data_IF_697070786239
#
_entry.id   IF_697070786239
#
_cell.length_a   1.000
_cell.length_b   1.000
_cell.length_c   1.000
_cell.angle_alpha   90.00
_cell.angle_beta   90.00
_cell.angle_gamma   90.00
#
_symmetry.space_group_name_H-M   'P 1'
#
loop_
_entity.id
_entity.type
_entity.pdbx_description
1 polymer ?
#
# COMPACT_ATOMS: atom_id res chain seq x y z
N UNK A 1 23.60 -11.57 -1.53
CA UNK A 1 22.65 -11.10 -1.94
C UNK A 1 21.76 -11.02 -0.75
N UNK A 2 20.90 -10.76 -0.29
CA UNK A 2 20.11 -11.17 0.19
C UNK A 2 18.79 -11.59 0.20
N UNK A 3 18.31 -12.75 -0.04
CA UNK A 3 17.73 -13.29 -0.39
C UNK A 3 15.61 -12.87 -0.21
N UNK A 4 15.39 -12.57 -1.30
CA UNK A 4 13.24 -12.37 -1.29
C UNK A 4 13.16 -13.70 -1.61
N UNK A 5 12.09 -13.60 -1.32
CA UNK A 5 10.83 -14.29 -1.66
C UNK A 5 9.44 -13.53 -2.21
N UNK A 6 9.15 -13.43 -4.00
CA UNK A 6 8.24 -13.07 -4.73
C UNK A 6 7.01 -14.21 -4.77
N UNK A 7 6.05 -13.63 -4.40
CA UNK A 7 4.94 -13.94 -3.75
C UNK A 7 3.73 -13.10 -5.39
N UNK A 8 3.02 -13.97 -6.33
CA UNK A 8 2.37 -13.63 -6.70
C UNK A 8 1.00 -14.73 -6.82
N UNK A 9 0.36 -13.95 -6.17
CA UNK A 9 -1.25 -14.47 -5.56
C UNK A 9 -2.08 -13.63 -7.09
N UNK A 10 -3.05 -14.52 -7.02
CA UNK A 10 -4.30 -13.96 -8.06
C UNK A 10 -5.01 -13.32 -7.14
N UNK A 11 -6.68 -13.58 -7.62
CA UNK A 11 -7.78 -12.92 -6.73
C UNK A 11 -7.84 -13.32 -5.51
N UNK A 12 -7.95 -12.82 -4.52
CA UNK A 12 -8.00 -13.11 -3.49
C UNK A 12 -9.74 -12.91 -2.43
N UNK A 13 -10.15 -13.47 -1.69
CA UNK A 13 -11.05 -12.17 -0.37
C UNK A 13 -10.34 -11.49 -0.36
N UNK A 14 -11.27 -10.45 0.20
CA UNK A 14 -10.60 -9.36 0.69
C UNK A 14 -9.99 -9.42 2.21
N UNK A 15 -10.88 -10.46 2.94
CA UNK A 15 -10.63 -11.26 4.24
C UNK A 15 -9.25 -11.92 4.21
N UNK A 16 -8.92 -13.02 3.27
CA UNK A 16 -7.68 -13.86 2.55
C UNK A 16 -6.65 -13.17 2.58
N UNK A 17 -7.05 -11.75 1.59
CA UNK A 17 -5.45 -10.96 1.50
C UNK A 17 -5.44 -10.07 2.94
N UNK A 18 -5.65 -10.08 3.66
CA UNK A 18 -5.51 -9.32 4.82
C UNK A 18 -4.68 -10.52 5.92
N UNK A 19 -5.70 -11.51 6.10
CA UNK A 19 -4.96 -12.36 6.96
C UNK A 19 -3.98 -13.44 6.13
N UNK A 20 -3.46 -13.36 4.42
CA UNK A 20 -2.02 -13.39 4.47
C UNK A 20 -1.17 -12.48 4.83
N UNK A 21 -1.09 -10.90 4.29
CA UNK A 21 -0.13 -10.24 4.77
C UNK A 21 0.14 -10.37 6.16
N UNK A 22 -0.87 -10.40 7.00
CA UNK A 22 -0.89 -10.70 8.39
C UNK A 22 0.25 -11.79 9.03
N UNK A 23 -0.39 -13.00 8.01
CA UNK A 23 0.65 -14.53 8.88
C UNK A 23 2.35 -13.92 7.92
N UNK A 24 2.36 -13.42 7.03
CA UNK A 24 3.64 -13.07 6.34
C UNK A 24 4.72 -12.14 6.96
N UNK A 25 3.80 -11.37 7.70
CA UNK A 25 4.25 -10.18 8.23
C UNK A 25 4.92 -11.37 10.17
N UNK A 26 4.12 -12.04 10.74
CA UNK A 26 4.44 -12.90 12.14
C UNK A 26 5.80 -13.47 11.75
N UNK A 27 5.63 -14.67 9.78
CA UNK A 27 6.76 -15.20 9.55
C UNK A 27 8.21 -14.41 10.00
N UNK A 28 8.01 -13.17 9.35
CA UNK A 28 8.92 -12.53 8.81
C UNK A 28 9.73 -12.19 10.53
N UNK A 29 8.56 -11.55 11.33
CA UNK A 29 9.04 -11.12 12.76
C UNK A 29 9.59 -12.32 13.38
N UNK A 30 9.13 -13.65 13.17
CA UNK A 30 9.31 -14.86 13.93
C UNK A 30 10.85 -15.71 13.02
N UNK A 31 11.63 -14.26 11.96
CA UNK A 31 12.41 -15.04 11.30
C UNK A 31 12.23 -16.48 10.86
N UNK A 32 10.76 -16.87 10.68
CA UNK A 32 10.52 -18.16 10.18
C UNK A 32 10.29 -18.14 8.56
N UNK A 33 10.81 -16.73 7.85
CA UNK A 33 10.22 -16.66 6.56
C UNK A 33 11.36 -15.32 5.97
N UNK A 34 12.01 -15.85 4.74
CA UNK A 34 12.58 -14.17 4.27
C UNK A 34 12.15 -13.05 4.25
N UNK A 35 12.29 -11.74 3.72
CA UNK A 35 11.67 -11.00 3.55
C UNK A 35 11.05 -11.05 2.21
N UNK A 36 9.56 -10.68 1.78
CA UNK A 36 8.79 -10.65 0.83
C UNK A 36 8.14 -9.49 0.06
N UNK A 37 8.36 -9.57 -1.34
CA UNK A 37 7.23 -9.11 -2.10
C UNK A 37 5.85 -9.66 -2.61
N UNK A 38 5.08 -9.51 -2.42
CA UNK A 38 4.06 -10.10 -2.96
C UNK A 38 3.02 -8.93 -3.82
N UNK A 39 2.47 -9.63 -4.73
CA UNK A 39 1.26 -9.31 -5.64
C UNK A 39 0.11 -9.95 -5.54
N UNK A 40 -1.14 -9.07 -5.51
CA UNK A 40 -2.32 -9.92 -4.87
C UNK A 40 -3.61 -9.38 -5.79
N UNK A 41 -4.71 -9.80 -6.22
CA UNK A 41 -6.03 -9.09 -6.53
C UNK A 41 -7.17 -8.92 -5.74
N UNK A 42 -8.31 -8.56 -5.35
CA UNK A 42 -9.42 -8.52 -4.47
C UNK A 42 -10.41 -9.45 -5.64
N UNK A 43 -11.35 -10.19 -5.21
CA UNK A 43 -12.68 -10.47 -5.78
C UNK A 43 -13.45 -11.39 -4.20
N UNK A 44 -14.57 -10.81 -3.96
CA UNK A 44 -15.31 -9.71 -4.80
C UNK A 44 -14.52 -8.63 -4.08
N UNK A 45 -15.05 -7.05 -4.78
CA UNK A 45 -14.15 -5.90 -4.48
C UNK A 45 -14.44 -5.74 -2.74
N UNK A 46 -13.21 -4.68 -2.29
CA UNK A 46 -12.80 -4.82 -0.98
C UNK A 46 -12.79 -3.20 -0.65
N UNK A 47 -13.35 -2.71 0.62
CA UNK A 47 -13.10 -1.26 1.03
C UNK A 47 -11.71 -1.67 2.26
N UNK A 48 -10.96 -1.71 2.71
CA UNK A 48 -10.06 -1.71 3.34
C UNK A 48 -10.15 -0.24 4.12
N UNK A 49 -10.57 -0.35 5.80
CA UNK A 49 -10.12 0.50 6.48
C UNK A 49 -9.41 0.58 7.56
N UNK A 50 -8.60 1.45 7.57
CA UNK A 50 -7.14 1.58 8.59
C UNK A 50 -7.00 1.38 10.19
N UNK A 51 -6.49 0.88 10.67
CA UNK A 51 -6.14 -0.10 11.95
C UNK A 51 -6.73 0.96 12.75
N UNK A 52 -6.88 2.26 12.53
CA UNK A 52 -7.40 2.94 14.01
C UNK A 52 -8.56 3.75 13.40
N UNK A 53 -9.12 3.79 12.46
CA UNK A 53 -9.88 4.75 11.34
C UNK A 53 -11.51 3.96 12.03
N UNK A 54 -12.33 5.19 12.79
CA UNK A 54 -13.47 4.92 13.14
C UNK A 54 -14.68 4.35 12.08
N UNK A 55 -15.29 3.38 12.07
CA UNK A 55 -16.19 3.16 10.86
C UNK A 55 -17.45 4.21 11.01
N UNK A 56 -18.17 4.43 12.14
CA UNK A 56 -18.80 5.19 12.03
C UNK A 56 -19.67 6.89 11.31
N UNK A 57 -18.33 7.52 10.62
CA UNK A 57 -18.25 8.31 10.09
C UNK A 57 -17.69 8.50 8.67
N UNK A 58 -16.99 7.47 8.39
CA UNK A 58 -16.71 7.05 7.57
C UNK A 58 -16.63 6.34 6.31
N UNK A 59 -17.60 5.56 6.22
CA UNK A 59 -17.88 4.36 5.56
C UNK A 59 -19.36 4.59 5.63
N UNK A 60 -19.75 4.07 4.18
CA UNK A 60 -21.14 4.11 3.88
C UNK A 60 -21.22 2.06 4.05
N UNK A 61 -21.77 1.71 4.70
CA UNK A 61 -21.70 -0.03 4.99
C UNK A 61 -22.84 -0.56 4.20
N UNK A 62 -23.87 0.45 4.05
CA UNK A 62 -25.19 0.36 3.26
C UNK A 62 -25.02 0.11 1.87
N UNK A 63 -23.94 1.19 1.13
CA UNK A 63 -23.40 1.19 0.09
C UNK A 63 -23.00 -0.23 -0.13
N UNK A 64 -21.89 -0.35 0.85
CA UNK A 64 -21.35 -1.79 0.56
C UNK A 64 -21.97 -3.11 0.38
N UNK A 65 -22.61 -2.78 0.95
CA UNK A 65 -23.69 -4.22 0.96
C UNK A 65 -24.31 -4.14 -0.30
N UNK A 66 -24.77 -3.15 -0.71
CA UNK A 66 -26.02 -3.04 -1.99
C UNK A 66 -25.14 -2.91 -2.69
N UNK A 67 -24.09 -2.97 -3.36
CA UNK A 67 -22.75 -2.83 -4.32
C UNK A 67 -21.81 -4.11 -4.04
N UNK A 68 -21.89 -5.39 -3.19
CA UNK A 68 -21.33 -6.36 -2.89
C UNK A 68 -19.60 -6.35 -2.42
N UNK A 69 -19.62 -5.18 -1.87
CA UNK A 69 -18.45 -4.67 -1.36
C UNK A 69 -17.94 -5.60 0.13
N UNK A 70 -16.75 -5.83 0.51
CA UNK A 70 -16.73 -6.29 1.69
C UNK A 70 -15.81 -5.51 2.02
N UNK A 71 -15.82 -5.24 3.62
CA UNK A 71 -15.64 -4.14 4.41
C UNK A 71 -14.33 -4.75 5.23
N UNK A 72 -13.36 -5.21 5.27
CA UNK A 72 -12.03 -5.44 6.04
C UNK A 72 -11.30 -4.30 6.61
N UNK A 73 -10.52 -4.63 8.06
CA UNK A 73 -9.45 -3.87 8.31
C UNK A 73 -8.40 -4.48 8.13
N UNK A 74 -7.17 -3.22 7.98
CA UNK A 74 -6.07 -3.55 7.38
C UNK A 74 -5.03 -3.53 8.70
N UNK A 75 -3.78 -4.01 8.46
CA UNK A 75 -2.78 -3.84 9.94
C UNK A 75 -2.24 -2.23 9.92
N UNK A 76 -2.35 -1.87 8.86
CA UNK A 76 -1.70 -0.32 8.28
C UNK A 76 -2.63 0.76 9.39
N UNK A 77 -2.45 1.82 8.72
CA UNK A 77 -2.87 3.29 9.41
C UNK A 77 -3.40 3.88 8.44
N UNK A 78 -4.06 5.21 8.18
CA UNK A 78 -4.84 5.19 6.79
C UNK A 78 -6.03 5.59 6.84
N UNK A 79 -6.57 6.08 5.76
CA UNK A 79 -7.77 6.44 5.29
C UNK A 79 -8.92 5.17 4.45
N UNK A 80 -10.12 4.88 4.12
CA UNK A 80 -10.76 3.88 3.67
C UNK A 80 -10.20 3.69 2.34
N UNK A 81 -9.73 2.79 1.47
CA UNK A 81 -9.56 2.31 0.11
C UNK A 81 -10.58 1.62 -0.40
N UNK A 82 -10.88 1.69 -1.29
CA UNK A 82 -11.69 0.93 -2.50
C UNK A 82 -10.65 0.34 -3.19
N UNK A 83 -10.87 -1.25 -3.41
CA UNK A 83 -10.26 -2.45 -3.95
C UNK A 83 -10.96 -2.49 -5.21
N UNK A 84 -10.93 -2.70 -6.24
CA UNK A 84 -11.47 -3.40 -7.32
C UNK A 84 -10.43 -3.82 -8.32
N UNK A 85 -10.29 -2.91 -9.48
CA UNK A 85 -9.80 -2.91 -10.70
C UNK A 85 -8.36 -2.30 -10.81
N UNK A 86 -7.84 -3.19 -9.89
CA UNK A 86 -6.13 -2.78 -9.48
C UNK A 86 -5.16 -3.87 -9.34
N UNK A 87 -4.10 -3.87 -8.83
CA UNK A 87 -2.60 -4.29 -8.83
C UNK A 87 -2.68 -4.16 -7.80
N UNK A 88 -2.33 -5.05 -6.15
CA UNK A 88 -2.05 -4.77 -4.65
C UNK A 88 -0.41 -4.67 -4.67
N UNK A 89 0.26 -4.63 -4.00
CA UNK A 89 1.82 -5.05 -3.86
C UNK A 89 1.68 -4.82 -2.10
N UNK A 90 2.41 -5.86 -1.64
CA UNK A 90 2.76 -5.97 0.08
C UNK A 90 4.33 -5.98 0.32
N UNK A 91 5.04 -5.29 1.14
CA UNK A 91 6.40 -5.13 0.86
C UNK A 91 6.59 -6.07 2.49
N UNK A 92 6.67 -6.91 2.84
CA UNK A 92 7.38 -7.13 4.35
C UNK A 92 9.19 -7.63 4.72
N UNK A 93 9.48 -6.65 5.37
CA UNK A 93 10.74 -6.76 5.37
C UNK A 93 11.18 -6.28 7.14
N UNK A 94 12.08 -7.24 7.63
CA UNK A 94 12.97 -6.77 8.27
C UNK A 94 13.77 -5.24 8.39
N UNK A 95 13.77 -4.38 9.20
CA UNK A 95 14.40 -3.07 9.14
C UNK A 95 16.11 -3.45 9.70
N UNK A 96 16.42 -4.73 9.84
CA UNK A 96 17.93 -5.24 10.02
C UNK A 96 18.36 -5.69 8.36
N UNK A 97 17.68 -5.23 7.51
CA UNK A 97 18.20 -5.51 6.04
C UNK A 97 18.42 -4.20 5.52
N UNK A 98 19.47 -4.46 4.64
CA UNK A 98 20.76 -3.44 4.54
C UNK A 98 20.45 -2.34 4.04
N UNK A 99 19.70 -2.54 3.39
CA UNK A 99 18.31 -1.17 2.50
C UNK A 99 17.52 -0.19 3.21
N UNK A 100 17.52 -1.27 5.09
CA UNK A 100 16.37 -0.67 5.28
C UNK A 100 17.09 -0.16 7.20
N UNK A 101 17.97 -0.78 7.52
CA UNK A 101 18.56 -0.27 8.49
C UNK A 101 19.02 0.83 9.05
N UNK A 102 19.09 1.17 10.18
CA UNK A 102 18.74 3.00 10.43
C UNK A 102 17.87 3.85 9.92
N UNK A 103 16.76 2.98 9.03
CA UNK A 103 15.86 4.37 8.62
C UNK A 103 14.79 4.18 9.17
N UNK A 104 14.24 6.16 9.25
CA UNK A 104 13.18 6.07 9.77
C UNK A 104 11.73 5.88 9.10
N UNK A 105 10.60 5.85 9.23
CA UNK A 105 9.14 5.45 8.32
C UNK A 105 9.84 6.75 6.93
N UNK A 106 9.74 7.53 6.87
CA UNK A 106 10.28 8.35 5.60
C UNK A 106 10.63 7.97 4.68
N UNK A 107 12.16 7.52 5.22
CA UNK A 107 13.61 7.12 4.38
C UNK A 107 13.12 5.75 4.03
N UNK A 108 11.97 5.06 4.16
CA UNK A 108 11.82 3.71 3.93
C UNK A 108 10.64 3.66 3.33
N UNK A 109 9.44 4.35 3.06
CA UNK A 109 8.71 5.38 2.35
C UNK A 109 9.18 5.59 0.72
N UNK A 110 10.40 6.17 1.14
CA UNK A 110 11.43 6.93 -0.20
C UNK A 110 11.79 5.42 -0.88
N UNK A 111 12.57 4.70 0.20
CA UNK A 111 13.26 3.59 -0.95
C UNK A 111 12.25 2.44 -1.27
N UNK A 112 11.20 1.92 -0.63
CA UNK A 112 10.23 1.33 -1.40
C UNK A 112 9.61 2.46 -2.65
N UNK A 113 9.24 3.18 -2.61
CA UNK A 113 8.40 4.46 -3.85
C UNK A 113 9.69 4.34 -4.90
N UNK A 114 10.98 4.48 -4.77
CA UNK A 114 11.95 5.10 -5.61
C UNK A 114 11.95 3.12 -6.65
N UNK A 115 11.78 2.71 -5.62
CA UNK A 115 12.18 0.89 -6.33
C UNK A 115 10.24 0.91 -7.22
N UNK A 116 9.38 1.26 -6.43
CA UNK A 116 8.02 0.84 -7.11
C UNK A 116 8.22 2.02 -8.85
N UNK A 117 8.47 3.14 -8.65
CA UNK A 117 8.89 4.01 -9.68
C UNK A 117 9.70 3.57 -11.09
N UNK A 118 11.29 2.98 -10.21
CA UNK A 118 11.54 2.07 -11.46
C UNK A 118 11.36 0.70 -11.79
N UNK A 119 10.53 -0.07 -10.99
CA UNK A 119 9.56 -1.19 -11.38
C UNK A 119 8.50 -0.66 -12.88
N UNK A 120 7.83 0.60 -12.53
CA UNK A 120 7.02 0.83 -13.49
C UNK A 120 7.43 1.54 -14.85
N UNK A 121 8.28 1.81 -14.14
CA UNK A 121 9.39 2.81 -15.37
C UNK A 121 10.00 0.97 -16.70
N UNK A 122 9.91 0.17 -16.12
CA UNK A 122 10.47 -1.12 -16.73
C UNK A 122 9.28 -1.78 -17.39
N UNK A 123 8.24 -1.27 -16.57
CA UNK A 123 7.02 -1.92 -17.30
C UNK A 123 6.20 -0.76 -18.19
N UNK A 124 7.42 0.26 -18.79
CA UNK A 124 6.26 0.95 -19.46
C UNK A 124 5.82 2.41 -18.99
N UNK A 125 5.87 2.50 -17.97
CA UNK A 125 4.91 3.34 -17.58
C UNK A 125 5.59 4.67 -16.95
N UNK A 126 6.01 5.66 -17.52
CA UNK A 126 6.70 7.23 -17.23
C UNK A 126 6.15 7.63 -15.57
N UNK A 127 6.54 7.59 -14.84
CA UNK A 127 6.26 8.03 -13.41
C UNK A 127 6.62 8.90 -12.53
N UNK A 128 6.54 9.33 -11.35
CA UNK A 128 7.79 10.03 -10.21
C UNK A 128 7.41 10.29 -8.88
N UNK A 129 7.88 10.70 -7.93
CA UNK A 129 7.57 10.60 -6.67
C UNK A 129 6.64 12.45 -6.19
N UNK A 130 5.89 12.45 -5.41
CA UNK A 130 5.01 13.63 -5.67
C UNK A 130 6.21 14.67 -5.27
N UNK A 131 6.74 14.53 -4.24
CA UNK A 131 7.60 15.68 -3.90
C UNK A 131 8.68 16.19 -5.34
N UNK A 132 8.72 15.18 -6.15
CA UNK A 132 10.06 15.54 -7.08
C UNK A 132 9.54 16.06 -8.23
N UNK A 133 8.08 16.25 -8.66
CA UNK A 133 7.40 16.73 -9.62
C UNK A 133 6.88 18.43 -9.08
N UNK A 134 6.74 18.91 -10.14
CA UNK A 134 6.18 20.05 -9.73
C UNK A 134 4.83 20.29 -9.45
N UNK A 135 4.48 20.91 -8.32
CA UNK A 135 3.41 20.90 -7.88
C UNK A 135 2.31 21.85 -8.28
N UNK A 136 1.39 20.96 -8.76
CA UNK A 136 0.26 22.83 -9.12
C UNK A 136 -0.62 22.84 -8.26
N UNK A 137 -0.66 23.99 -7.54
CA UNK A 137 -1.20 24.74 -6.18
C UNK A 137 -2.72 24.19 -6.39
N UNK A 138 -2.90 24.34 -5.08
CA UNK A 138 -4.33 23.56 -4.73
C UNK A 138 -5.32 24.79 -4.97
N UNK A 139 -6.23 24.84 -5.87
CA UNK A 139 -6.79 26.19 -6.38
C UNK A 139 -8.12 26.74 -5.24
N UNK A 140 -8.25 25.85 -4.43
CA UNK A 140 -9.56 25.74 -3.75
C UNK A 140 -8.91 25.95 -2.10
N UNK A 141 -8.09 25.18 -1.41
CA UNK A 141 -7.55 25.10 0.28
C UNK A 141 -8.16 24.09 0.97
N UNK A 142 -9.19 23.31 -0.05
CA UNK A 142 -10.11 22.44 0.64
C UNK A 142 -9.68 21.33 1.28
N UNK A 143 -8.38 21.06 1.17
CA UNK A 143 -7.48 19.45 2.17
C UNK A 143 -8.05 18.08 1.87
N UNK A 144 -8.59 17.87 0.91
CA UNK A 144 -9.27 16.69 0.50
C UNK A 144 -7.78 15.46 0.37
N UNK A 145 -7.84 14.37 1.15
CA UNK A 145 -6.60 13.73 1.38
C UNK A 145 -6.20 13.19 0.07
N UNK A 146 -6.78 13.10 -1.09
CA UNK A 146 -6.60 12.45 -2.43
C UNK A 146 -5.96 13.92 -2.93
N UNK A 147 -6.21 15.26 -2.70
CA UNK A 147 -4.99 16.22 -3.55
C UNK A 147 -4.23 16.68 -2.97
N UNK A 148 -3.58 16.53 -1.56
CA UNK A 148 -2.25 16.93 -0.96
C UNK A 148 -1.57 15.62 -1.06
N UNK A 149 -0.83 15.38 -2.42
CA UNK A 149 0.09 14.33 -1.95
C UNK A 149 0.68 14.23 -0.50
N UNK A 150 0.71 13.11 0.00
CA UNK A 150 1.78 12.72 0.84
C UNK A 150 2.84 12.65 0.58
N UNK A 151 3.97 12.80 1.23
CA UNK A 151 5.34 12.72 0.51
C UNK A 151 5.37 11.23 0.15
N UNK A 152 6.32 11.11 -0.67
CA UNK A 152 6.35 9.86 -1.34
C UNK A 152 5.14 8.98 -2.14
N UNK A 153 3.89 9.39 -2.28
CA UNK A 153 3.33 9.05 -3.06
C UNK A 153 3.19 9.03 -5.04
N UNK A 154 2.99 7.83 -5.40
CA UNK A 154 3.71 8.15 -6.53
C UNK A 154 2.05 8.60 -8.17
N UNK A 155 2.62 9.17 -9.10
CA UNK A 155 2.22 10.17 -9.65
C UNK A 155 2.96 9.96 -11.06
N UNK A 156 1.49 9.45 -12.06
CA UNK A 156 1.80 9.06 -13.62
C UNK A 156 0.75 9.99 -14.46
N UNK A 157 1.38 11.42 -15.08
CA UNK A 157 0.38 12.02 -15.94
C UNK A 157 0.06 13.01 -15.04
N UNK A 158 0.77 13.43 -13.89
CA UNK A 158 0.10 14.51 -13.32
C UNK A 158 -1.13 13.78 -12.15
N UNK A 159 -1.20 12.73 -11.90
CA UNK A 159 -2.22 11.51 -11.46
C UNK A 159 -1.85 10.79 -10.08
N UNK A 160 -1.83 10.97 -9.09
CA UNK A 160 -1.85 9.87 -8.29
C UNK A 160 -2.42 8.46 -8.41
N UNK A 161 -1.08 7.58 -8.65
CA UNK A 161 -1.49 6.18 -8.94
C UNK A 161 -1.20 5.34 -7.94
N UNK A 162 -0.33 5.47 -7.49
CA UNK A 162 -0.29 5.10 -5.96
C UNK A 162 -0.30 5.55 -4.68
N UNK A 163 -1.03 5.12 -3.76
CA UNK A 163 -1.22 5.35 -2.55
C UNK A 163 -0.85 4.41 -1.79
N UNK A 164 0.15 4.33 -0.27
CA UNK A 164 1.15 3.50 0.59
C UNK A 164 0.54 4.13 1.70
N UNK A 165 0.72 2.60 2.10
CA UNK A 165 0.23 2.50 3.70
C UNK A 165 1.55 1.52 4.75
N UNK A 166 2.28 2.15 5.77
CA UNK A 166 3.55 1.48 5.88
C UNK A 166 2.43 0.92 7.63
N UNK A 167 2.84 0.26 8.24
CA UNK A 167 3.02 -0.77 9.70
C UNK A 167 4.76 -0.78 10.30
N UNK A 168 4.80 -0.80 11.50
CA UNK A 168 6.07 -1.53 11.50
C UNK A 168 5.85 -2.51 13.18
N UNK A 169 6.07 -3.29 13.42
CA UNK A 169 5.73 -4.24 13.85
C UNK A 169 7.05 -4.91 14.76
N UNK A 170 7.69 -5.08 15.73
CA UNK A 170 8.57 -6.20 16.09
C UNK A 170 9.58 -5.69 15.37
N UNK A 171 10.29 -4.41 14.84
CA UNK A 171 11.44 -4.29 14.02
C UNK A 171 11.67 -4.34 12.47
N UNK A 172 10.07 -4.95 12.33
CA UNK A 172 9.14 -5.61 10.69
C UNK A 172 8.41 -4.52 10.12
N UNK A 173 8.80 -4.13 9.11
CA UNK A 173 7.90 -3.04 8.38
C UNK A 173 6.65 -4.18 7.23
N UNK A 174 5.66 -3.51 7.47
CA UNK A 174 5.01 -4.31 6.28
C UNK A 174 4.38 -2.70 5.45
N UNK A 175 4.79 -2.28 4.48
CA UNK A 175 4.03 -1.61 3.32
C UNK A 175 3.24 -2.11 2.58
N UNK A 176 1.76 -1.63 2.29
CA UNK A 176 1.37 -2.17 0.90
C UNK A 176 0.45 -0.82 0.34
N UNK A 177 0.27 -0.98 -0.93
CA UNK A 177 -0.39 -0.15 -2.08
C UNK A 177 -1.11 -0.11 -2.68
N UNK A 178 -1.56 0.18 -3.97
CA UNK A 178 -2.43 -0.58 -4.82
C UNK A 178 -2.22 0.98 -6.10
N UNK A 179 -2.66 -0.34 -7.28
CA UNK A 179 -2.14 0.53 -8.96
C UNK A 179 -3.27 0.23 -9.32
N UNK A 180 -4.03 1.09 -9.89
CA UNK A 180 -5.35 0.86 -10.71
C UNK A 180 -4.39 0.55 -11.76
N UNK A 181 -5.72 -0.50 -12.44
CA UNK A 181 -5.12 -1.12 -13.52
C UNK A 181 -5.58 -1.00 -14.87
N UNK A 182 -6.73 0.36 -14.50
CA UNK A 182 -7.61 0.73 -15.83
C UNK A 182 -7.87 2.27 -15.83
#
# INVERSE_FOLDING_TARGET
>A
MDEWRLLVDGYLTPAENMARDEVLLRRVIAGASSPCLRFYRWKPPGLSIGRFQKVVNGVDLGGCRKHGVKVVRRLTGGEAVLHDDELTYSIIVPVTQRKFERKGVVDTYRVISRALVRGLELAGLSSTMAGEAPTRPDPAGQGICFYTPTVYEIVAGGRKIIGSAQTREMMTILQHGSVPID
#
